data_IF_705155963324
#
_entry.id   IF_705155963324
#
_cell.length_a   1.000
_cell.length_b   1.000
_cell.length_c   1.000
_cell.angle_alpha   90.00
_cell.angle_beta   90.00
_cell.angle_gamma   90.00
#
_symmetry.space_group_name_H-M   'P 1'
#
loop_
_entity.id
_entity.type
_entity.pdbx_description
1 polymer ?
#
# COMPACT_ATOMS: atom_id res chain seq x y z
N UNK A 1 -8.10 47.82 -83.89
CA UNK A 1 -8.50 47.81 -82.31
C UNK A 1 -7.34 47.66 -81.86
N UNK A 2 -6.32 48.69 -80.93
CA UNK A 2 -5.23 47.72 -80.80
C UNK A 2 -5.70 47.76 -78.90
N UNK A 3 -6.68 48.35 -78.67
CA UNK A 3 -6.98 47.71 -77.40
C UNK A 3 -7.44 46.44 -77.38
N UNK A 4 -8.96 46.19 -78.16
CA UNK A 4 -8.97 44.49 -77.94
C UNK A 4 -7.97 43.91 -77.38
N UNK A 5 -6.56 44.35 -78.41
CA UNK A 5 -5.27 42.89 -78.25
C UNK A 5 -5.23 43.24 -76.94
N UNK A 6 -4.62 44.38 -76.31
CA UNK A 6 -4.41 44.30 -74.89
C UNK A 6 -5.92 43.86 -73.51
N UNK A 7 -6.60 43.62 -74.22
CA UNK A 7 -7.64 43.47 -73.26
C UNK A 7 -7.52 41.72 -73.20
N UNK A 8 -7.53 41.27 -74.60
CA UNK A 8 -7.10 39.43 -74.38
C UNK A 8 -5.87 39.03 -74.03
N UNK A 9 -5.09 39.79 -73.86
CA UNK A 9 -3.92 39.63 -73.12
C UNK A 9 -4.16 39.67 -71.60
N UNK A 10 -4.29 40.93 -70.90
CA UNK A 10 -4.53 41.00 -69.68
C UNK A 10 -5.60 39.48 -69.63
N UNK A 11 -6.66 39.60 -69.96
CA UNK A 11 -7.65 38.06 -69.91
C UNK A 11 -7.11 36.74 -69.54
N UNK A 12 -5.73 36.64 -70.77
CA UNK A 12 -5.40 35.46 -71.19
C UNK A 12 -4.11 35.20 -69.46
N UNK A 13 -3.66 36.64 -69.60
CA UNK A 13 -2.75 36.09 -68.19
C UNK A 13 -3.44 35.79 -66.81
N UNK A 14 -4.22 36.80 -66.98
CA UNK A 14 -5.05 36.30 -65.84
C UNK A 14 -5.92 34.96 -65.32
N UNK A 15 -6.25 34.46 -66.68
CA UNK A 15 -6.36 33.17 -67.22
C UNK A 15 -5.53 32.06 -66.84
N UNK A 16 -4.37 32.61 -67.08
CA UNK A 16 -2.84 31.64 -66.65
C UNK A 16 -2.68 31.41 -65.16
N UNK A 17 -3.04 32.87 -64.44
CA UNK A 17 -2.24 33.07 -63.06
C UNK A 17 -3.64 32.09 -62.20
N UNK A 18 -4.80 32.07 -62.44
CA UNK A 18 -5.88 31.84 -61.85
C UNK A 18 -5.95 30.02 -62.38
N UNK A 19 -5.19 29.46 -62.91
CA UNK A 19 -5.28 28.05 -63.53
C UNK A 19 -3.92 27.99 -62.58
N UNK A 20 -2.91 28.34 -62.19
CA UNK A 20 -1.69 28.26 -61.56
C UNK A 20 -2.21 27.88 -60.07
N UNK A 21 -2.94 29.18 -59.45
CA UNK A 21 -3.23 29.04 -58.55
C UNK A 21 -4.58 27.92 -57.98
N UNK A 22 -5.29 27.52 -58.95
CA UNK A 22 -6.35 26.65 -58.87
C UNK A 22 -5.56 25.22 -58.49
N UNK A 23 -4.19 25.22 -59.27
CA UNK A 23 -3.32 23.72 -59.08
C UNK A 23 -2.69 23.87 -58.03
N UNK A 24 -2.21 24.97 -57.53
CA UNK A 24 -1.42 24.71 -56.43
C UNK A 24 -1.82 24.30 -55.06
N UNK A 25 -3.71 25.04 -55.03
CA UNK A 25 -4.69 25.04 -54.07
C UNK A 25 -4.85 23.46 -53.84
N UNK A 26 -5.12 22.81 -55.75
CA UNK A 26 -5.32 21.15 -55.74
C UNK A 26 -4.69 20.07 -55.11
N UNK A 27 -3.13 21.05 -55.16
CA UNK A 27 -2.17 20.12 -54.54
C UNK A 27 -1.47 20.10 -53.56
N UNK A 28 -1.79 21.66 -52.39
CA UNK A 28 -2.12 21.09 -50.91
C UNK A 28 -2.91 20.62 -50.83
N UNK A 29 -4.40 20.64 -51.02
CA UNK A 29 -5.74 20.35 -50.74
C UNK A 29 -5.24 18.17 -50.72
N UNK A 30 -4.37 18.21 -51.46
CA UNK A 30 -4.44 16.24 -52.07
C UNK A 30 -2.88 16.39 -50.62
N UNK A 31 -2.24 17.27 -50.71
CA UNK A 31 -1.24 16.74 -49.13
C UNK A 31 -1.90 16.70 -47.99
N UNK A 32 -2.82 17.78 -47.56
CA UNK A 32 -3.92 18.24 -46.60
C UNK A 32 -4.53 16.48 -46.45
N UNK A 33 -5.11 15.81 -47.35
CA UNK A 33 -5.77 14.85 -47.22
C UNK A 33 -5.16 13.42 -46.75
N UNK A 34 -3.88 13.38 -47.62
CA UNK A 34 -3.05 12.50 -46.83
C UNK A 34 -2.36 12.64 -45.40
N UNK A 35 -2.40 13.79 -44.92
CA UNK A 35 -2.19 13.84 -43.65
C UNK A 35 -3.44 13.57 -42.72
N UNK A 36 -4.57 13.82 -43.38
CA UNK A 36 -5.62 13.53 -42.75
C UNK A 36 -5.92 11.88 -42.74
N UNK A 37 -5.73 11.62 -43.76
CA UNK A 37 -5.48 9.93 -43.26
C UNK A 37 -4.82 9.45 -42.61
N UNK A 38 -3.88 9.96 -42.67
CA UNK A 38 -2.75 9.05 -41.28
C UNK A 38 -3.07 9.77 -40.07
N UNK A 39 -3.62 10.98 -39.54
CA UNK A 39 -3.80 11.00 -38.42
C UNK A 39 -5.34 10.17 -38.08
N UNK A 40 -5.96 10.22 -39.07
CA UNK A 40 -7.41 9.23 -38.52
C UNK A 40 -7.05 7.75 -38.35
N UNK A 41 -5.69 7.29 -38.96
CA UNK A 41 -4.99 6.08 -38.83
C UNK A 41 -4.64 6.36 -37.54
N UNK A 42 -3.80 7.08 -36.69
CA UNK A 42 -3.36 7.02 -35.42
C UNK A 42 -4.45 7.51 -34.48
N UNK A 43 -5.41 7.76 -34.69
CA UNK A 43 -6.62 8.01 -33.79
C UNK A 43 -7.18 6.75 -33.57
N UNK A 44 -7.21 5.64 -34.76
CA UNK A 44 -8.00 4.80 -34.45
C UNK A 44 -6.84 3.50 -33.98
N UNK A 45 -5.70 3.17 -34.46
CA UNK A 45 -4.97 2.68 -33.31
C UNK A 45 -5.12 3.21 -32.09
N UNK A 46 -4.93 4.34 -31.40
CA UNK A 46 -5.58 4.83 -29.97
C UNK A 46 -6.36 4.69 -29.48
N UNK A 47 -7.31 4.57 -30.62
CA UNK A 47 -8.94 4.04 -30.02
C UNK A 47 -8.83 2.86 -29.48
N UNK A 48 -8.32 2.03 -30.40
CA UNK A 48 -8.16 0.42 -30.08
C UNK A 48 -7.20 0.08 -29.00
N UNK A 49 -6.00 0.52 -28.89
CA UNK A 49 -5.03 0.65 -27.47
C UNK A 49 -6.01 1.06 -26.28
N UNK A 50 -6.62 2.00 -26.40
CA UNK A 50 -7.66 2.36 -25.03
C UNK A 50 -8.58 1.01 -24.75
N UNK A 51 -9.29 0.92 -25.86
CA UNK A 51 -10.15 -0.21 -25.55
C UNK A 51 -9.63 -1.63 -24.89
N UNK A 52 -8.25 -1.80 -25.65
CA UNK A 52 -7.93 -2.90 -25.18
C UNK A 52 -7.27 -2.63 -23.54
N UNK A 53 -6.90 -1.65 -23.30
CA UNK A 53 -6.39 -1.13 -21.86
C UNK A 53 -7.76 -1.40 -20.93
N UNK A 54 -8.56 -0.91 -21.26
CA UNK A 54 -9.81 -0.72 -20.50
C UNK A 54 -10.42 -2.14 -20.05
N UNK A 55 -10.47 -2.99 -21.28
CA UNK A 55 -10.81 -4.45 -21.00
C UNK A 55 -9.63 -5.42 -20.04
N UNK A 56 -8.68 -5.01 -20.03
CA UNK A 56 -7.79 -5.50 -19.27
C UNK A 56 -8.03 -5.11 -17.85
N UNK A 57 -8.29 -3.63 -17.80
CA UNK A 57 -8.10 -3.06 -16.35
C UNK A 57 -9.59 -3.42 -15.61
N UNK A 58 -10.82 -3.56 -16.37
CA UNK A 58 -11.43 -4.59 -15.81
C UNK A 58 -11.68 -5.92 -15.67
N UNK A 59 -11.01 -6.72 -16.32
CA UNK A 59 -10.44 -7.98 -16.10
C UNK A 59 -9.57 -7.94 -14.96
N UNK A 60 -8.72 -7.07 -14.95
CA UNK A 60 -7.44 -7.50 -13.44
C UNK A 60 -8.61 -6.83 -12.28
N UNK A 61 -9.41 -5.95 -12.28
CA UNK A 61 -10.05 -5.53 -10.97
C UNK A 61 -11.19 -6.35 -10.95
N UNK A 62 -11.47 -7.38 -11.53
CA UNK A 62 -12.70 -8.49 -11.21
C UNK A 62 -12.07 -9.32 -10.70
N UNK A 63 -10.92 -9.77 -11.28
CA UNK A 63 -9.81 -11.21 -10.69
C UNK A 63 -9.67 -10.62 -8.90
N UNK A 64 -9.29 -8.70 -8.63
CA UNK A 64 -8.63 -8.88 -7.50
C UNK A 64 -10.21 -9.01 -6.75
N UNK A 65 -11.49 -8.54 -7.02
CA UNK A 65 -12.49 -8.93 -6.14
C UNK A 65 -12.77 -10.55 -5.72
N UNK A 66 -12.85 -11.01 -7.00
CA UNK A 66 -12.83 -12.43 -6.88
C UNK A 66 -12.01 -13.48 -5.52
N UNK A 67 -10.79 -12.94 -5.84
CA UNK A 67 -9.87 -13.45 -4.97
C UNK A 67 -9.88 -12.97 -3.69
N UNK A 68 -10.22 -11.74 -3.55
CA UNK A 68 -10.76 -11.34 -1.98
C UNK A 68 -12.04 -11.98 -1.33
N UNK A 69 -12.99 -11.95 -2.17
CA UNK A 69 -13.83 -12.76 -1.97
C UNK A 69 -13.81 -14.06 -1.55
N UNK A 70 -12.70 -14.93 -2.15
CA UNK A 70 -12.95 -16.61 -2.13
C UNK A 70 -11.81 -16.02 -0.74
N UNK A 71 -10.29 -15.54 -0.41
CA UNK A 71 -10.19 -15.36 0.37
C UNK A 71 -10.96 -15.05 1.68
N UNK A 72 -12.21 -14.53 1.84
CA UNK A 72 -12.63 -14.05 3.06
C UNK A 72 -13.62 -15.40 2.80
N UNK A 73 -14.40 -16.49 2.27
CA UNK A 73 -15.15 -17.10 1.88
C UNK A 73 -14.11 -18.24 3.17
N UNK A 74 -13.09 -18.53 2.46
CA UNK A 74 -12.04 -19.61 3.66
C UNK A 74 -12.00 -19.08 4.72
N UNK A 75 -11.79 -17.58 4.91
CA UNK A 75 -11.78 -17.15 6.54
C UNK A 75 -12.89 -17.34 7.22
N UNK A 76 -14.00 -17.23 6.66
CA UNK A 76 -15.65 -17.28 7.48
C UNK A 76 -16.25 -18.40 7.71
N UNK A 77 -15.39 -19.62 6.67
CA UNK A 77 -15.53 -20.74 6.32
C UNK A 77 -14.73 -21.44 8.17
N UNK A 78 -13.33 -21.35 8.27
CA UNK A 78 -12.39 -22.09 9.31
C UNK A 78 -13.01 -20.69 10.35
N UNK A 79 -13.37 -19.66 10.83
CA UNK A 79 -13.82 -19.17 11.77
C UNK A 79 -15.06 -20.16 12.37
N UNK A 80 -16.26 -20.23 11.11
CA UNK A 80 -17.64 -21.30 11.53
C UNK A 80 -16.92 -22.13 12.20
N UNK A 81 -15.83 -23.03 11.94
CA UNK A 81 -15.62 -24.37 12.24
C UNK A 81 -14.46 -24.49 13.42
N UNK A 82 -13.95 -23.27 13.64
CA UNK A 82 -13.45 -23.05 15.13
C UNK A 82 -14.91 -22.72 16.04
N UNK A 83 -15.42 -21.84 15.67
CA UNK A 83 -16.76 -21.82 16.58
C UNK A 83 -17.38 -22.61 17.34
N UNK A 84 -17.55 -23.75 16.04
CA UNK A 84 -18.47 -25.16 16.20
C UNK A 84 -17.46 -25.96 17.80
N UNK A 85 -16.37 -26.17 17.57
CA UNK A 85 -15.17 -26.62 18.27
C UNK A 85 -15.38 -25.66 19.49
N UNK A 86 -15.51 -24.76 19.51
CA UNK A 86 -15.67 -24.03 21.15
C UNK A 86 -16.96 -23.85 21.40
N UNK A 87 -18.05 -24.54 20.59
CA UNK A 87 -18.93 -24.91 21.43
C UNK A 87 -19.39 -26.17 22.52
N UNK A 88 -18.49 -27.08 21.24
CA UNK A 88 -18.63 -28.55 21.91
C UNK A 88 -17.89 -28.91 22.86
N UNK A 89 -16.73 -27.91 23.23
CA UNK A 89 -15.96 -28.04 24.14
C UNK A 89 -16.45 -27.04 25.34
N UNK A 90 -17.12 -26.04 24.93
CA UNK A 90 -17.72 -25.52 25.94
C UNK A 90 -19.19 -26.45 26.82
N UNK A 91 -19.57 -27.31 26.21
CA UNK A 91 -21.07 -28.26 26.01
C UNK A 91 -20.19 -29.13 27.39
N UNK A 92 -18.96 -29.75 26.47
CA UNK A 92 -18.13 -30.88 27.40
C UNK A 92 -17.69 -30.02 29.21
N UNK A 93 -17.34 -29.25 29.17
CA UNK A 93 -16.74 -28.52 30.16
C UNK A 93 -17.84 -27.83 31.25
N UNK A 94 -19.28 -28.17 30.13
CA UNK A 94 -20.31 -27.75 31.33
C UNK A 94 -21.03 -28.78 32.33
N UNK A 95 -21.18 -30.06 31.20
CA UNK A 95 -21.01 -31.40 31.96
C UNK A 95 -20.44 -32.23 32.58
N UNK A 96 -18.91 -32.02 32.68
CA UNK A 96 -18.01 -32.15 33.62
C UNK A 96 -17.90 -31.61 34.81
N UNK A 97 -18.64 -30.33 34.46
CA UNK A 97 -18.93 -29.80 35.94
C UNK A 97 -19.84 -29.59 36.46
N UNK A 98 -20.94 -30.39 36.05
CA UNK A 98 -22.40 -31.24 36.75
C UNK A 98 -22.16 -32.16 37.09
N UNK A 99 -21.68 -33.31 36.68
CA UNK A 99 -20.77 -34.04 37.11
C UNK A 99 -19.45 -34.59 38.11
N UNK A 100 -18.85 -33.16 38.65
CA UNK A 100 -18.30 -33.02 39.59
C UNK A 100 -19.44 -32.74 40.59
N UNK A 101 -20.20 -31.37 40.41
CA UNK A 101 -20.85 -31.07 41.32
C UNK A 101 -21.89 -31.98 42.27
N UNK A 102 -22.40 -32.88 41.46
CA UNK A 102 -23.00 -34.24 41.48
C UNK A 102 -22.76 -35.32 42.20
N UNK A 103 -21.48 -35.50 41.68
CA UNK A 103 -20.40 -36.75 42.76
C UNK A 103 -20.17 -36.35 43.88
N UNK A 104 -19.81 -35.12 44.56
CA UNK A 104 -19.59 -34.66 45.56
C UNK A 104 -20.79 -33.79 46.35
N UNK A 105 -21.62 -34.74 47.02
CA UNK A 105 -22.79 -33.84 47.88
C UNK A 105 -22.65 -33.25 48.66
N UNK A 106 -23.05 -32.16 48.64
CA UNK A 106 -22.79 -30.51 49.63
C UNK A 106 -22.56 -30.85 50.80
N UNK A 107 -22.29 -31.40 51.42
CA UNK A 107 -21.39 -31.66 52.68
C UNK A 107 -20.27 -32.40 52.67
N UNK A 108 -18.96 -31.88 53.27
CA UNK A 108 -17.46 -32.50 53.47
C UNK A 108 -18.26 -33.84 54.38
N UNK A 109 -17.78 -34.96 54.48
CA UNK A 109 -18.44 -36.17 55.86
C UNK A 109 -17.50 -35.46 57.02
N UNK A 110 -17.59 -34.69 57.87
CA UNK A 110 -16.96 -34.19 59.04
C UNK A 110 -16.56 -35.02 60.20
N UNK A 111 -16.88 -36.21 59.88
CA UNK A 111 -16.66 -37.83 60.84
C UNK A 111 -15.59 -38.18 60.42
N UNK A 112 -15.29 -38.29 59.27
CA UNK A 112 -14.06 -38.18 58.58
C UNK A 112 -12.49 -38.04 58.98
N UNK A 113 -12.52 -36.50 59.23
CA UNK A 113 -11.35 -35.52 59.07
C UNK A 113 -11.51 -35.16 60.48
N UNK A 114 -11.28 -35.29 61.62
CA UNK A 114 -10.66 -34.42 62.82
C UNK A 114 -10.27 -33.16 63.19
N UNK A 115 -9.71 -33.03 61.82
CA UNK A 115 -8.84 -31.79 61.90
C UNK A 115 -10.11 -30.58 61.17
N UNK A 116 -11.46 -30.62 61.50
CA UNK A 116 -12.34 -29.69 61.53
C UNK A 116 -12.87 -29.58 62.58
N UNK A 117 -12.73 -30.20 63.28
CA UNK A 117 -13.33 -30.13 64.98
C UNK A 117 -12.62 -28.84 65.53
N UNK A 118 -13.22 -27.85 65.82
CA UNK A 118 -12.30 -26.74 66.24
C UNK A 118 -12.66 -26.64 67.77
N UNK A 119 -11.62 -26.68 68.05
CA UNK A 119 -10.84 -26.75 70.25
C UNK A 119 -10.69 -25.27 70.47
N UNK A 120 -11.35 -24.83 70.58
CA UNK A 120 -10.79 -23.41 71.30
C UNK A 120 -9.98 -22.71 72.07
N UNK A 121 -9.63 -22.23 72.42
CA UNK A 121 -8.90 -21.34 73.27
C UNK A 121 -7.70 -20.69 73.11
N UNK A 122 -7.45 -19.40 73.02
CA UNK A 122 -6.74 -18.26 73.72
C UNK A 122 -5.03 -18.56 72.93
N UNK A 123 -4.86 -16.92 72.83
CA UNK A 123 -3.47 -16.77 72.65
C UNK A 123 -3.19 -15.41 71.62
N UNK A 124 -3.00 -14.76 72.52
CA UNK A 124 -2.11 -13.44 72.00
C UNK A 124 -0.85 -13.11 71.87
N UNK A 125 -0.31 -13.33 70.72
CA UNK A 125 1.32 -12.72 70.78
C UNK A 125 1.63 -11.78 69.87
N UNK A 126 2.15 -10.69 70.21
CA UNK A 126 2.23 -9.18 69.48
C UNK A 126 4.09 -9.77 69.12
N UNK A 127 4.30 -9.40 67.97
CA UNK A 127 5.67 -9.28 67.39
C UNK A 127 5.70 -9.85 66.13
N UNK A 128 6.15 -8.67 64.73
CA UNK A 128 6.70 -7.70 65.00
C UNK A 128 7.99 -7.42 63.33
N UNK A 129 7.71 -6.25 62.89
CA UNK A 129 8.48 -6.15 62.03
C UNK A 129 8.06 -5.63 60.41
N UNK A 130 7.98 -4.88 59.93
CA UNK A 130 8.20 -4.16 58.41
C UNK A 130 7.55 -4.62 57.24
N UNK A 131 6.73 -4.13 56.84
CA UNK A 131 7.06 -3.62 55.34
C UNK A 131 5.88 -2.67 55.01
N UNK A 132 6.10 -1.65 55.14
CA UNK A 132 5.33 -0.30 53.94
C UNK A 132 5.88 -0.64 52.63
N UNK A 133 4.77 -1.31 51.68
CA UNK A 133 4.51 -0.57 50.41
C UNK A 133 3.00 -0.64 50.24
N UNK A 134 2.65 0.44 49.48
CA UNK A 134 1.60 0.85 49.67
C UNK A 134 0.68 0.27 47.84
N UNK A 135 -0.40 -0.24 47.97
CA UNK A 135 -1.33 -0.21 46.69
C UNK A 135 -2.76 -0.65 47.27
N UNK A 136 -3.28 0.55 46.54
CA UNK A 136 -4.42 0.54 46.27
C UNK A 136 -5.12 1.98 46.23
N UNK A 137 -5.46 2.68 44.49
CA UNK A 137 -6.57 3.20 44.58
C UNK A 137 -7.49 2.70 43.80
N UNK A 138 -8.33 2.64 44.68
CA UNK A 138 -9.68 1.95 43.93
C UNK A 138 -10.33 2.89 42.29
N UNK A 139 -10.43 2.36 41.36
CA UNK A 139 -11.83 2.35 40.53
C UNK A 139 -12.50 1.79 40.65
N UNK A 140 -14.09 2.47 40.88
CA UNK A 140 -15.25 1.41 41.04
C UNK A 140 -15.67 1.29 39.58
N UNK A 141 -16.87 0.28 38.95
CA UNK A 141 -17.85 0.52 37.78
C UNK A 141 -18.60 1.13 37.98
N UNK A 142 -18.93 2.09 37.21
CA UNK A 142 -19.89 2.85 37.15
C UNK A 142 -20.76 2.30 35.84
N UNK A 143 -21.82 1.52 35.53
CA UNK A 143 -22.89 1.45 34.80
C UNK A 143 -24.04 2.38 34.88
N UNK A 144 -24.20 3.06 33.97
CA UNK A 144 -25.44 4.14 33.36
C UNK A 144 -25.86 3.65 32.24
N UNK A 145 -27.00 3.76 31.68
CA UNK A 145 -27.65 3.53 30.55
C UNK A 145 -28.75 4.35 30.30
N UNK A 146 -28.34 4.88 28.98
CA UNK A 146 -29.22 5.76 28.65
C UNK A 146 -29.23 6.20 27.06
N UNK A 147 -29.60 6.00 26.46
CA UNK A 147 -29.53 6.30 24.21
C UNK A 147 -30.02 7.95 24.25
N UNK A 148 -29.91 8.43 22.80
CA UNK A 148 -29.36 8.26 21.94
C UNK A 148 -28.89 9.20 20.66
N UNK A 149 -27.67 8.62 19.80
CA UNK A 149 -27.41 8.96 18.51
C UNK A 149 -27.25 10.36 18.03
N UNK A 150 -27.12 10.99 16.86
CA UNK A 150 -26.34 10.20 15.56
C UNK A 150 -24.74 10.19 15.06
N UNK A 151 -24.62 9.27 14.95
CA UNK A 151 -23.63 9.18 13.49
C UNK A 151 -21.75 9.62 13.59
N UNK A 152 -21.26 8.54 13.12
CA UNK A 152 -19.94 8.37 12.58
C UNK A 152 -19.37 7.46 12.42
N UNK A 153 -19.37 6.55 10.84
CA UNK A 153 -19.05 4.93 10.85
C UNK A 153 -17.38 5.20 11.20
N UNK A 154 -17.34 4.05 11.99
CA UNK A 154 -16.03 3.77 12.20
C UNK A 154 -15.74 2.53 12.22
N UNK A 155 -15.34 1.90 10.94
CA UNK A 155 -15.09 0.29 10.84
C UNK A 155 -13.98 -0.28 11.31
N UNK A 156 -14.31 -0.80 12.43
CA UNK A 156 -12.77 -1.26 13.22
C UNK A 156 -12.41 -2.54 12.39
N UNK A 157 -11.39 -2.71 11.57
CA UNK A 157 -10.72 -4.12 11.32
C UNK A 157 -9.70 -4.11 12.41
N UNK A 158 -9.99 -5.42 12.52
CA UNK A 158 -9.19 -5.95 13.86
C UNK A 158 -8.06 -6.62 12.84
N UNK A 159 -6.90 -5.74 13.36
CA UNK A 159 -5.24 -6.03 12.43
C UNK A 159 -4.55 -5.28 13.08
N UNK A 160 -4.37 -4.95 13.94
CA UNK A 160 -3.39 -3.59 14.81
C UNK A 160 -2.00 -4.80 15.11
N UNK A 161 -1.58 -4.87 14.37
CA UNK A 161 0.18 -4.78 14.55
C UNK A 161 0.07 -3.47 15.03
N UNK A 162 0.28 -2.71 16.07
CA UNK A 162 0.49 -1.75 16.56
C UNK A 162 2.45 -1.17 16.35
N UNK A 163 1.75 -0.81 15.27
CA UNK A 163 3.44 -0.35 14.19
C UNK A 163 3.47 1.03 15.21
N UNK A 164 4.42 1.34 16.10
CA UNK A 164 4.73 2.00 16.69
C UNK A 164 5.14 2.73 16.30
N UNK A 165 4.02 3.73 15.70
CA UNK A 165 4.96 5.24 15.49
C UNK A 165 5.68 6.04 15.94
N UNK A 166 6.78 6.60 15.70
CA UNK A 166 7.68 7.33 16.30
C UNK A 166 6.82 8.50 16.45
N UNK A 167 6.63 8.85 17.92
CA UNK A 167 5.86 10.30 17.78
C UNK A 167 6.55 11.29 17.28
N UNK A 168 7.58 11.61 17.53
CA UNK A 168 8.95 12.65 17.33
C UNK A 168 9.25 12.86 16.10
N UNK A 169 9.22 12.00 15.25
CA UNK A 169 9.39 11.95 13.63
C UNK A 169 7.86 12.56 12.94
N UNK A 170 6.89 11.69 13.46
CA UNK A 170 5.81 12.69 12.95
C UNK A 170 5.14 13.83 13.30
N UNK A 171 5.25 14.71 14.34
CA UNK A 171 5.70 15.26 14.92
C UNK A 171 6.43 16.51 14.26
N UNK A 172 7.26 16.03 13.79
CA UNK A 172 8.27 16.84 12.50
C UNK A 172 7.51 17.18 11.81
N UNK A 173 6.87 15.84 11.19
CA UNK A 173 6.77 15.58 9.61
C UNK A 173 5.26 16.18 9.62
N UNK A 174 4.08 16.63 10.61
CA UNK A 174 3.27 17.27 10.58
C UNK A 174 3.78 18.87 10.86
N UNK A 175 5.21 19.29 11.10
CA UNK A 175 5.14 20.83 11.25
C UNK A 175 5.60 21.23 9.66
N UNK A 176 6.72 20.12 9.14
CA UNK A 176 7.21 20.19 7.73
C UNK A 176 5.73 20.46 6.63
N UNK A 177 4.87 19.60 6.90
CA UNK A 177 3.56 19.17 6.37
C UNK A 177 2.99 20.66 6.15
N UNK A 178 2.70 21.28 7.11
CA UNK A 178 2.35 22.66 7.30
C UNK A 178 2.93 24.15 6.57
N UNK A 179 4.05 23.94 6.36
CA UNK A 179 5.21 24.46 5.76
C UNK A 179 6.06 24.12 4.92
N UNK A 180 5.51 23.25 4.08
CA UNK A 180 6.63 22.17 2.88
C UNK A 180 8.19 22.95 2.02
N UNK A 181 9.51 22.59 2.90
CA UNK A 181 10.20 23.10 2.14
C UNK A 181 11.52 22.32 2.18
N UNK A 182 12.27 22.80 1.25
CA UNK A 182 13.91 21.00 0.88
C UNK A 182 14.86 22.36 1.97
N UNK A 183 14.29 22.63 2.59
CA UNK A 183 15.76 23.53 3.74
C UNK A 183 16.26 22.24 4.60
N UNK A 184 17.40 22.34 4.59
CA UNK A 184 18.28 20.66 5.35
C UNK A 184 18.25 21.12 6.90
N UNK A 185 18.08 22.64 7.35
CA UNK A 185 18.26 22.52 8.54
C UNK A 185 16.90 22.69 9.45
N UNK A 186 16.01 21.87 8.62
CA UNK A 186 14.62 21.49 9.00
C UNK A 186 14.50 20.66 9.92
N UNK A 187 14.11 20.21 11.12
CA UNK A 187 14.16 18.81 11.68
C UNK A 187 13.73 17.21 11.21
N UNK A 188 12.93 17.60 10.67
CA UNK A 188 12.91 16.67 9.49
C UNK A 188 13.37 16.29 8.22
N UNK A 189 13.53 17.36 7.43
CA UNK A 189 14.55 16.37 6.27
C UNK A 189 15.90 16.82 7.09
N UNK A 190 16.36 17.45 7.67
CA UNK A 190 17.81 16.58 8.76
C UNK A 190 18.02 15.27 8.92
N UNK A 191 16.65 14.81 9.34
CA UNK A 191 16.85 13.56 9.69
C UNK A 191 16.45 12.71 8.65
N UNK A 192 15.52 12.81 7.86
CA UNK A 192 15.45 11.93 6.57
C UNK A 192 16.88 11.76 5.39
N UNK A 193 17.51 13.37 5.51
CA UNK A 193 18.93 13.83 4.42
C UNK A 193 20.03 12.26 5.47
N UNK A 194 19.66 12.05 6.72
CA UNK A 194 20.87 11.91 7.45
C UNK A 194 20.64 10.02 7.73
N UNK A 195 19.23 9.59 7.78
CA UNK A 195 18.79 8.01 7.71
C UNK A 195 18.55 7.65 6.74
N UNK A 196 17.73 8.35 5.82
CA UNK A 196 17.30 7.68 4.76
C UNK A 196 18.11 7.97 3.37
N UNK A 197 18.72 9.04 3.35
CA UNK A 197 19.11 9.41 1.92
C UNK A 197 20.46 9.45 2.12
N UNK A 198 21.11 9.67 2.88
CA UNK A 198 22.55 9.38 2.79
C UNK A 198 23.58 8.42 2.87
N UNK A 199 22.63 6.87 3.67
CA UNK A 199 23.13 5.85 3.82
C UNK A 199 22.98 5.11 2.30
N UNK A 200 21.93 5.66 1.40
CA UNK A 200 21.33 5.07 -0.10
C UNK A 200 22.99 6.29 -1.12
N UNK A 201 23.27 6.81 -0.64
CA UNK A 201 24.12 7.97 -2.07
C UNK A 201 25.94 7.52 -0.99
N UNK A 202 26.19 6.69 -0.52
CA UNK A 202 27.27 6.27 -0.12
C UNK A 202 28.25 5.28 -1.19
N UNK A 203 28.46 6.08 -2.18
CA UNK A 203 29.63 5.53 -2.88
C UNK A 203 30.82 5.23 -2.31
N UNK A 204 31.42 4.43 -3.23
CA UNK A 204 32.87 3.94 -2.97
C UNK A 204 33.72 5.65 -3.74
N UNK A 205 33.15 6.02 -4.82
CA UNK A 205 33.50 7.46 -4.86
C UNK A 205 32.68 8.70 -3.90
N UNK A 206 32.79 9.27 -3.56
CA UNK A 206 32.53 10.99 -2.35
C UNK A 206 31.81 11.51 -3.32
N UNK A 207 33.18 11.98 -4.39
CA UNK A 207 32.29 13.29 -5.29
C UNK A 207 31.19 12.74 -6.03
N UNK A 208 30.62 11.57 -6.15
CA UNK A 208 29.54 11.05 -7.10
C UNK A 208 28.14 11.22 -6.15
N UNK A 209 28.59 10.88 -4.97
CA UNK A 209 27.26 10.62 -4.27
C UNK A 209 27.22 12.75 -4.01
N UNK A 210 28.00 13.42 -3.82
CA UNK A 210 27.39 14.94 -4.08
C UNK A 210 27.20 15.42 -4.71
N UNK A 211 27.71 15.00 -6.59
CA UNK A 211 26.98 15.22 -7.55
C UNK A 211 25.66 14.78 -8.08
N UNK A 212 25.25 13.57 -7.56
CA UNK A 212 24.02 13.16 -7.93
C UNK A 212 23.30 13.82 -6.67
N UNK A 213 23.39 13.76 -5.59
CA UNK A 213 22.45 14.50 -4.62
C UNK A 213 22.10 15.43 -5.14
N UNK A 214 23.15 16.52 -5.51
CA UNK A 214 22.90 18.09 -5.80
C UNK A 214 22.16 18.29 -7.48
N UNK A 215 21.98 16.85 -8.37
CA UNK A 215 21.72 16.48 -9.62
C UNK A 215 20.16 16.41 -9.03
N UNK A 216 19.82 15.52 -7.79
CA UNK A 216 18.42 15.25 -7.42
C UNK A 216 17.59 16.71 -7.20
N UNK A 217 18.30 17.42 -6.57
CA UNK A 217 18.04 18.98 -5.58
C UNK A 217 17.68 20.09 -7.25
N UNK A 218 18.34 19.72 -7.54
CA UNK A 218 18.20 20.52 -8.44
C UNK A 218 17.19 20.18 -10.23
N UNK A 219 16.83 19.06 -9.59
CA UNK A 219 15.98 18.35 -10.76
C UNK A 219 16.85 18.14 -12.45
N UNK A 220 17.91 17.94 -12.42
CA UNK A 220 18.69 18.28 -13.29
C UNK A 220 19.28 16.63 -13.88
N UNK A 221 18.50 15.94 -13.16
CA UNK A 221 19.39 13.93 -13.14
C UNK A 221 18.66 13.75 -14.60
N UNK A 222 19.00 13.08 -15.30
CA UNK A 222 18.59 11.83 -16.58
C UNK A 222 18.99 10.53 -16.04
N UNK A 223 18.48 9.50 -16.26
CA UNK A 223 18.74 8.14 -16.10
C UNK A 223 18.35 7.62 -17.94
N UNK A 224 19.36 7.05 -18.20
CA UNK A 224 19.26 6.05 -19.23
C UNK A 224 19.74 4.66 -19.33
N UNK A 225 18.90 4.16 -19.99
CA UNK A 225 19.51 2.78 -20.39
C UNK A 225 20.24 2.40 -20.50
N UNK A 226 21.58 1.55 -19.31
CA UNK A 226 22.70 1.23 -19.37
C UNK A 226 22.98 0.14 -21.25
N UNK A 227 23.61 0.84 -22.19
CA UNK A 227 23.57 0.37 -23.56
C UNK A 227 24.53 -1.12 -23.27
N UNK A 228 23.41 -1.78 -23.63
CA UNK A 228 24.31 -3.10 -23.04
C UNK A 228 25.06 -3.47 -24.44
N UNK A 229 26.38 -3.16 -24.39
CA UNK A 229 27.27 -3.95 -25.04
C UNK A 229 27.33 -5.49 -25.64
N UNK A 230 26.64 -5.91 -26.37
CA UNK A 230 26.80 -7.58 -26.92
C UNK A 230 28.16 -8.15 -26.76
N UNK A 231 28.82 -8.34 -25.31
CA UNK A 231 29.80 -9.46 -25.11
C UNK A 231 29.74 -10.17 -26.47
N UNK A 232 31.09 -10.85 -26.82
CA UNK A 232 30.98 -11.91 -27.50
C UNK A 232 31.15 -13.26 -27.35
N UNK A 233 29.97 -14.04 -27.69
CA UNK A 233 29.61 -15.12 -26.91
C UNK A 233 30.88 -16.43 -27.62
N UNK A 234 31.38 -16.48 -26.02
CA UNK A 234 32.62 -16.94 -26.77
C UNK A 234 32.18 -18.59 -26.33
N UNK A 235 31.98 -19.61 -27.67
CA UNK A 235 31.21 -21.19 -27.58
C UNK A 235 32.23 -21.86 -26.86
N UNK A 236 32.15 -22.21 -25.72
CA UNK A 236 33.01 -23.07 -24.87
C UNK A 236 32.80 -24.15 -25.71
N UNK A 237 33.58 -24.74 -25.97
CA UNK A 237 33.36 -26.47 -26.80
C UNK A 237 33.72 -27.22 -25.92
N UNK A 238 32.39 -28.46 -25.58
CA UNK A 238 32.87 -29.37 -24.34
C UNK A 238 34.33 -30.25 -25.07
N UNK A 239 35.20 -30.12 -24.01
CA UNK A 239 35.87 -31.52 -23.50
C UNK A 239 35.80 -32.51 -22.32
N UNK A 240 34.96 -33.54 -22.58
CA UNK A 240 35.21 -34.34 -21.68
C UNK A 240 36.49 -35.06 -21.28
N UNK A 241 37.02 -35.58 -20.33
CA UNK A 241 38.10 -36.36 -19.69
C UNK A 241 37.96 -36.13 -18.07
N UNK A 242 37.65 -37.48 -18.19
CA UNK A 242 37.75 -38.22 -17.14
C UNK A 242 38.44 -38.25 -15.68
N UNK A 243 37.90 -39.46 -14.86
CA UNK A 243 38.68 -39.93 -13.48
C UNK A 243 39.76 -40.55 -13.75
N UNK A 244 40.19 -40.85 -12.57
CA UNK A 244 40.39 -41.45 -11.62
C UNK A 244 41.14 -40.81 -10.86
N UNK A 245 41.07 -41.40 -9.29
CA UNK A 245 41.05 -42.89 -8.02
C UNK A 245 41.02 -42.46 -7.13
#
# INVERSE_FOLDING_TARGET
SSLEIKEKEIREKGSEILREQLDAAKKELKLKDKECERLSQVRNQLEQELEELTASLFEEAHKMVREANVKQAGAEKQLKEAQGKIDVLQAEVTALKILVLTSTPSSPNRQLHPQLQSSGSRGAHKCGGGHVRNKSISRAFQSSSGKPEPSSVSNQSAGKEEREMDSVLFAEFLLWKEQPSLDRSTAFLSRIYKEDIGPCLSFMRSELSQLVQRAVENNSLTIEPAAVSALPTVKAAALECGGPK
#
